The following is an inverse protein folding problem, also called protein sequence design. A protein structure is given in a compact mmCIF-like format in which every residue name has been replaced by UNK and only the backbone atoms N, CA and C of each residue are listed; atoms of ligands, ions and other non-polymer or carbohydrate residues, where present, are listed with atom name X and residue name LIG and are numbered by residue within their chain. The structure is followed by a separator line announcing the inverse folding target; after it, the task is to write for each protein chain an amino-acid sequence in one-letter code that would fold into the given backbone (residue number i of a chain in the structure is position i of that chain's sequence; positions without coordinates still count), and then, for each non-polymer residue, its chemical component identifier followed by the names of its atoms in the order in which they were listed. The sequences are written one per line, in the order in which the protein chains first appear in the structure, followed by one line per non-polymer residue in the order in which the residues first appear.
data_IF_770614995619
#
_entry.id   IF_770614995619
#
_cell.length_a   1.000
_cell.length_b   1.000
_cell.length_c   1.000
_cell.angle_alpha   90.00
_cell.angle_beta   90.00
_cell.angle_gamma   90.00
#
_symmetry.space_group_name_H-M   'P 1'
#
loop_
_entity.id
_entity.type
_entity.pdbx_description
1 polymer ?
#
# COMPACT_ATOMS: atom_id res chain seq x y z
N UNK A 1 -34.23 -23.19 46.53
CA UNK A 1 -33.61 -24.35 47.08
C UNK A 1 -32.34 -24.61 47.03
N UNK A 2 -31.47 -24.39 47.72
CA UNK A 2 -30.06 -25.28 47.29
C UNK A 2 -29.76 -26.76 47.03
N UNK A 3 -28.92 -27.29 46.74
CA UNK A 3 -28.72 -28.66 46.13
C UNK A 3 -28.90 -29.78 47.58
N UNK A 4 -29.06 -29.21 48.94
CA UNK A 4 -29.43 -29.98 49.80
C UNK A 4 -31.11 -29.42 50.23
N UNK A 5 -31.86 -28.82 49.42
CA UNK A 5 -33.31 -29.05 49.50
C UNK A 5 -33.49 -28.08 50.58
N UNK A 6 -32.83 -27.43 51.74
CA UNK A 6 -32.67 -26.31 52.41
C UNK A 6 -33.18 -24.80 51.47
N UNK A 7 -33.60 -23.73 52.26
CA UNK A 7 -33.62 -22.60 51.68
C UNK A 7 -32.47 -21.87 51.92
N UNK A 8 -31.69 -21.34 51.12
CA UNK A 8 -30.74 -20.41 50.91
C UNK A 8 -30.84 -18.58 50.67
N UNK A 9 -30.36 -18.15 51.67
CA UNK A 9 -29.93 -16.71 51.28
C UNK A 9 -29.45 -16.56 49.88
N UNK A 10 -29.93 -15.55 48.88
CA UNK A 10 -29.67 -15.38 47.97
C UNK A 10 -29.11 -14.07 47.84
N UNK A 11 -27.74 -14.20 47.70
CA UNK A 11 -27.00 -12.71 47.09
C UNK A 11 -26.87 -12.23 46.05
N UNK A 12 -27.59 -10.89 46.10
CA UNK A 12 -27.86 -10.92 44.49
C UNK A 12 -26.69 -9.36 44.41
N UNK A 13 -25.65 -9.47 43.13
CA UNK A 13 -24.66 -8.68 42.84
C UNK A 13 -24.99 -7.79 41.91
N UNK A 14 -25.34 -6.24 41.93
CA UNK A 14 -25.82 -5.35 41.19
C UNK A 14 -24.55 -4.72 40.81
N UNK A 15 -24.25 -4.86 39.51
CA UNK A 15 -22.92 -4.57 39.17
C UNK A 15 -22.93 -3.04 37.48
N UNK A 16 -22.55 -2.30 38.08
CA UNK A 16 -22.41 -1.02 36.69
C UNK A 16 -20.82 -0.47 36.76
N UNK A 17 -20.55 -1.02 35.60
CA UNK A 17 -18.90 -1.20 35.20
C UNK A 17 -18.81 0.45 34.99
N UNK A 18 -19.60 1.39 34.29
CA UNK A 18 -19.34 2.72 33.29
C UNK A 18 -20.26 3.78 34.32
N UNK A 19 -21.06 3.45 35.39
CA UNK A 19 -22.30 4.13 35.66
C UNK A 19 -23.10 4.74 34.41
N UNK A 20 -23.92 5.79 34.32
CA UNK A 20 -24.26 6.59 33.40
C UNK A 20 -23.67 6.89 32.06
N UNK A 21 -23.84 7.00 30.89
CA UNK A 21 -23.53 7.38 29.84
C UNK A 21 -23.21 8.76 29.80
N UNK A 22 -23.80 9.81 30.23
CA UNK A 22 -23.30 11.17 30.30
C UNK A 22 -22.53 11.65 31.49
N UNK A 23 -22.19 10.80 32.61
CA UNK A 23 -21.34 11.00 33.72
C UNK A 23 -19.47 10.24 32.85
N UNK A 24 -19.98 9.02 32.28
CA UNK A 24 -18.98 8.10 31.24
C UNK A 24 -18.28 9.48 30.49
N UNK A 25 -19.16 9.74 29.54
CA UNK A 25 -19.06 10.76 28.37
C UNK A 25 -18.00 12.17 29.38
N UNK A 26 -18.43 12.74 30.13
CA UNK A 26 -18.29 13.84 31.35
C UNK A 26 -16.35 13.29 31.42
N UNK A 27 -16.11 11.99 32.03
CA UNK A 27 -15.09 11.86 32.69
C UNK A 27 -13.99 11.81 31.48
N UNK A 28 -14.64 11.18 30.67
CA UNK A 28 -13.50 11.18 29.53
C UNK A 28 -13.09 12.44 28.91
N UNK A 29 -14.54 13.76 28.31
CA UNK A 29 -14.04 15.02 28.22
C UNK A 29 -12.71 15.34 29.23
N UNK A 30 -13.38 15.51 30.77
CA UNK A 30 -12.35 15.80 32.03
C UNK A 30 -10.49 15.15 31.89
N UNK A 31 -11.15 13.78 31.26
CA UNK A 31 -9.93 13.16 31.18
C UNK A 31 -8.81 13.41 30.28
N UNK A 32 -9.57 13.50 28.72
CA UNK A 32 -8.60 14.05 27.93
C UNK A 32 -8.29 15.55 27.30
N UNK A 33 -9.26 16.03 27.93
CA UNK A 33 -9.54 18.37 27.94
C UNK A 33 -9.99 17.85 26.51
N UNK A 34 -11.08 17.28 26.17
CA UNK A 34 -11.13 17.33 24.45
C UNK A 34 -10.34 16.47 23.53
N UNK A 35 -9.32 16.20 23.81
CA UNK A 35 -8.30 15.75 22.87
C UNK A 35 -8.79 14.15 22.41
N UNK A 36 -10.04 13.72 22.20
CA UNK A 36 -10.18 12.54 22.28
C UNK A 36 -8.71 11.42 21.35
N UNK A 37 -8.84 9.82 21.89
CA UNK A 37 -8.37 9.07 20.99
C UNK A 37 -9.04 8.75 19.61
N UNK A 38 -8.49 8.19 18.84
CA UNK A 38 -8.47 8.33 17.10
C UNK A 38 -9.91 7.93 16.88
N UNK A 39 -10.28 6.95 17.49
CA UNK A 39 -11.10 5.92 17.70
C UNK A 39 -13.13 5.93 18.23
N UNK A 40 -12.18 7.14 19.20
CA UNK A 40 -14.05 8.10 19.90
C UNK A 40 -14.26 9.37 19.27
N UNK A 41 -13.09 9.65 18.53
CA UNK A 41 -12.84 11.53 18.08
C UNK A 41 -14.14 11.45 17.47
N UNK A 42 -14.68 12.68 16.95
CA UNK A 42 -16.13 12.80 16.18
C UNK A 42 -15.48 13.17 15.00
N UNK A 43 -14.14 13.99 14.62
CA UNK A 43 -13.81 13.40 13.60
C UNK A 43 -12.44 13.03 13.47
N UNK A 44 -12.08 12.34 13.24
CA UNK A 44 -10.96 11.69 12.74
C UNK A 44 -9.72 12.55 11.92
N UNK A 45 -10.08 12.72 10.74
CA UNK A 45 -9.20 13.24 9.81
C UNK A 45 -9.66 14.71 9.18
N UNK A 46 -9.03 15.19 9.24
CA UNK A 46 -9.46 16.62 8.17
C UNK A 46 -9.11 16.79 6.99
N UNK A 47 -9.33 16.79 5.99
CA UNK A 47 -8.47 17.27 4.50
C UNK A 47 -8.63 18.66 4.28
N UNK A 48 -7.58 19.18 3.99
CA UNK A 48 -7.22 20.57 3.72
C UNK A 48 -6.89 20.90 2.29
N UNK A 49 -7.18 21.83 1.61
CA UNK A 49 -6.83 22.53 -0.07
C UNK A 49 -6.00 23.43 0.38
N UNK A 50 -4.56 23.85 -0.36
CA UNK A 50 -3.89 25.18 -0.14
C UNK A 50 -4.59 26.14 -1.42
N UNK A 51 -4.75 25.24 -2.44
CA UNK A 51 -5.70 26.19 -3.53
C UNK A 51 -6.88 25.25 -3.93
N UNK A 52 -7.70 26.23 -4.84
CA UNK A 52 -9.11 25.47 -5.30
C UNK A 52 -8.89 24.65 -6.06
N UNK A 53 -7.63 24.49 -6.94
CA UNK A 53 -7.64 23.75 -8.01
C UNK A 53 -6.95 21.92 -7.58
N UNK A 54 -6.75 21.83 -6.34
CA UNK A 54 -6.11 21.08 -5.86
C UNK A 54 -7.61 19.83 -4.77
N UNK A 55 -9.00 20.84 -4.94
CA UNK A 55 -10.15 19.87 -4.41
C UNK A 55 -10.57 18.74 -5.04
N UNK A 56 -10.38 18.63 -6.51
CA UNK A 56 -10.88 17.43 -6.87
C UNK A 56 -9.90 15.92 -6.48
N UNK A 57 -8.44 16.50 -6.25
CA UNK A 57 -7.61 15.49 -5.75
C UNK A 57 -8.01 14.95 -3.73
N UNK A 58 -8.36 16.05 -3.14
CA UNK A 58 -8.80 16.09 -2.47
C UNK A 58 -10.04 15.44 -1.62
N UNK A 59 -10.93 15.67 -2.91
CA UNK A 59 -12.30 14.66 -3.31
C UNK A 59 -12.19 13.20 -2.75
N UNK A 60 -10.98 12.56 -3.95
CA UNK A 60 -10.93 11.57 -4.37
C UNK A 60 -10.18 10.83 -3.09
N UNK A 61 -9.40 11.40 -2.13
CA UNK A 61 -8.87 11.45 -0.68
C UNK A 61 -9.70 11.17 0.20
N UNK A 62 -10.99 11.76 0.35
CA UNK A 62 -11.94 11.84 1.35
C UNK A 62 -12.76 10.78 0.89
N UNK A 63 -13.03 10.24 0.04
CA UNK A 63 -14.04 9.29 -0.63
C UNK A 63 -13.42 8.00 -0.35
N UNK A 64 -12.09 7.83 -0.95
CA UNK A 64 -11.45 6.35 -0.19
C UNK A 64 -11.34 6.36 0.87
N UNK A 65 -10.82 7.40 2.15
CA UNK A 65 -11.08 7.33 3.33
C UNK A 65 -12.56 6.89 3.91
N UNK A 66 -13.50 7.29 3.37
CA UNK A 66 -14.91 7.04 3.85
C UNK A 66 -14.39 5.83 3.82
N UNK A 67 -14.56 5.39 2.27
CA UNK A 67 -14.72 4.01 2.16
C UNK A 67 -14.11 2.60 3.44
N UNK A 68 -13.13 3.15 3.47
CA UNK A 68 -12.17 2.57 4.62
C UNK A 68 -13.00 2.67 6.00
N UNK A 69 -14.24 3.10 5.95
CA UNK A 69 -14.98 4.05 7.47
C UNK A 69 -14.38 4.69 8.37
N UNK A 70 -13.12 5.75 7.94
CA UNK A 70 -13.15 6.69 8.47
C UNK A 70 -13.64 7.99 8.64
N UNK A 71 -14.33 8.40 9.61
CA UNK A 71 -14.64 9.70 10.38
C UNK A 71 -13.82 11.06 9.51
N UNK A 72 -13.99 11.35 8.21
CA UNK A 72 -13.64 12.22 7.41
C UNK A 72 -13.89 13.62 7.24
N UNK A 73 -13.73 14.50 7.15
CA UNK A 73 -13.73 16.15 7.52
C UNK A 73 -13.46 16.89 6.29
N UNK A 74 -13.99 17.26 5.16
CA UNK A 74 -13.11 17.92 4.20
C UNK A 74 -13.23 19.73 4.13
N UNK A 75 -12.28 20.55 4.56
CA UNK A 75 -12.21 21.86 4.62
C UNK A 75 -11.28 22.67 3.59
N UNK A 76 -12.49 22.92 2.16
CA UNK A 76 -12.27 23.57 0.99
C UNK A 76 -12.31 25.14 1.13
N UNK A 77 -12.39 25.54 1.89
CA UNK A 77 -12.60 27.33 2.40
C UNK A 77 -11.44 27.59 1.72
N UNK A 78 -11.67 28.98 0.63
CA UNK A 78 -10.73 29.63 0.20
C UNK A 78 -10.02 30.81 1.37
N UNK A 79 -9.45 29.90 2.55
CA UNK A 79 -9.05 30.51 3.43
C UNK A 79 -7.61 30.43 3.61
N UNK A 80 -6.68 30.77 4.55
CA UNK A 80 -5.39 30.83 4.70
C UNK A 80 -5.20 29.67 5.31
N UNK A 81 -4.29 28.40 4.91
CA UNK A 81 -3.65 27.11 5.51
C UNK A 81 -3.35 27.70 7.01
N UNK A 82 -2.73 28.23 7.30
CA UNK A 82 -2.56 28.46 8.87
C UNK A 82 -3.81 28.73 9.49
N UNK A 83 -4.88 29.44 9.09
CA UNK A 83 -6.33 29.59 9.59
C UNK A 83 -7.00 28.52 10.11
N UNK A 84 -6.95 27.53 9.05
CA UNK A 84 -7.54 26.51 8.58
C UNK A 84 -6.90 25.45 9.97
N UNK A 85 -5.20 25.25 9.36
CA UNK A 85 -5.28 24.53 10.75
C UNK A 85 -5.17 24.77 12.41
N UNK A 86 -5.40 26.13 12.39
CA UNK A 86 -5.74 26.52 13.82
C UNK A 86 -7.24 26.30 14.38
N UNK A 87 -7.94 26.25 13.26
CA UNK A 87 -9.09 26.09 13.92
C UNK A 87 -9.41 24.16 13.81
N UNK A 88 -8.86 23.52 13.28
CA UNK A 88 -8.51 22.06 13.00
C UNK A 88 -7.85 22.02 14.41
N UNK A 89 -6.91 22.65 14.80
CA UNK A 89 -6.51 21.85 16.22
C UNK A 89 -6.87 22.58 17.65
N UNK A 90 -7.77 23.33 17.25
CA UNK A 90 -8.76 24.31 18.22
C UNK A 90 -10.31 22.84 18.76
N UNK A 91 -10.79 22.19 17.66
CA UNK A 91 -11.23 21.43 17.69
C UNK A 91 -10.68 20.06 18.32
N UNK A 92 -9.68 19.84 18.06
CA UNK A 92 -8.70 18.80 18.68
C UNK A 92 -8.52 17.44 17.58
N UNK A 93 -8.93 17.97 16.37
CA UNK A 93 -8.96 16.68 15.53
C UNK A 93 -7.55 16.00 15.47
N UNK A 94 -7.17 14.99 15.52
CA UNK A 94 -6.38 13.72 15.81
C UNK A 94 -5.34 13.87 14.64
N UNK A 95 -5.53 14.15 13.10
CA UNK A 95 -5.09 14.38 12.00
C UNK A 95 -5.50 14.99 10.80
N UNK A 96 -4.55 16.00 10.47
CA UNK A 96 -4.87 16.95 9.39
C UNK A 96 -4.00 16.56 8.27
N UNK A 97 -4.57 16.36 7.22
CA UNK A 97 -4.11 15.93 6.06
C UNK A 97 -4.15 17.50 4.66
N UNK A 98 -2.97 17.70 4.58
CA UNK A 98 -3.02 19.11 3.63
C UNK A 98 -2.15 18.47 2.09
N UNK A 99 -3.58 18.93 1.38
CA UNK A 99 -3.14 18.85 -0.41
C UNK A 99 -2.23 20.32 -0.83
N UNK A 100 -1.37 20.10 -1.11
CA UNK A 100 -0.69 21.14 -2.10
C UNK A 100 -0.78 21.03 -3.21
N UNK A 101 -0.06 21.73 -4.12
CA UNK A 101 0.55 20.97 -5.81
C UNK A 101 1.36 20.58 -5.62
N UNK A 102 2.48 20.06 -4.88
CA UNK A 102 3.41 19.29 -4.90
C UNK A 102 3.02 17.75 -4.97
N UNK A 103 2.08 17.61 -4.24
CA UNK A 103 1.41 16.26 -4.12
C UNK A 103 0.22 15.93 -4.82
N UNK A 104 -0.05 16.59 -5.42
CA UNK A 104 -0.87 16.44 -6.65
C UNK A 104 0.05 16.27 -7.51
N UNK A 105 0.88 16.92 -8.28
CA UNK A 105 2.34 16.64 -8.72
C UNK A 105 2.69 15.39 -9.15
N UNK A 106 3.24 14.83 -7.72
CA UNK A 106 4.19 13.91 -7.81
C UNK A 106 2.89 12.50 -7.65
N UNK A 107 1.55 12.85 -7.28
CA UNK A 107 0.87 11.45 -7.91
C UNK A 107 0.24 11.48 -9.38
N UNK A 108 0.35 12.36 -9.99
CA UNK A 108 0.58 12.76 -11.90
C UNK A 108 1.86 12.49 -12.48
N UNK A 109 3.08 12.46 -11.45
CA UNK A 109 4.05 12.21 -11.97
C UNK A 109 3.93 10.36 -11.57
N UNK A 110 3.64 9.84 -10.48
CA UNK A 110 3.08 7.96 -10.15
C UNK A 110 2.13 7.91 -11.21
N UNK A 111 1.16 8.21 -11.60
CA UNK A 111 0.04 7.87 -12.95
C UNK A 111 0.22 7.71 -13.90
N UNK A 112 1.57 8.53 -14.47
CA UNK A 112 2.21 9.10 -15.60
C UNK A 112 3.43 8.32 -15.62
N UNK A 113 4.13 7.25 -14.55
CA UNK A 113 5.44 6.53 -14.21
C UNK A 113 4.28 5.41 -14.10
N UNK A 114 3.08 4.91 -14.22
CA UNK A 114 2.13 4.40 -14.47
C UNK A 114 1.83 3.81 -15.82
N UNK A 115 2.71 4.82 -16.84
CA UNK A 115 2.90 4.16 -18.00
C UNK A 115 3.62 3.04 -17.98
N UNK A 116 3.25 1.73 -18.05
CA UNK A 116 4.19 0.92 -18.35
C UNK A 116 5.31 1.20 -19.26
N UNK A 117 6.58 1.51 -19.31
CA UNK A 117 7.61 1.29 -20.29
C UNK A 117 7.14 1.20 -21.45
N UNK A 118 7.06 2.13 -22.44
CA UNK A 118 6.71 1.57 -23.78
C UNK A 118 7.41 1.06 -25.16
N UNK A 119 8.05 0.24 -23.88
CA UNK A 119 8.62 -1.13 -24.51
C UNK A 119 8.31 -2.11 -23.40
N UNK A 120 7.32 -3.12 -23.95
CA UNK A 120 7.06 -4.46 -22.90
C UNK A 120 8.28 -5.00 -22.27
N UNK A 121 8.68 -5.07 -21.43
CA UNK A 121 10.17 -6.32 -21.05
C UNK A 121 10.24 -7.57 -21.98
N UNK A 122 10.37 -7.97 -22.57
CA UNK A 122 10.54 -9.34 -23.50
C UNK A 122 11.14 -10.36 -22.08
N UNK A 123 10.22 -11.58 -22.14
CA UNK A 123 10.74 -12.85 -21.24
C UNK A 123 11.30 -14.12 -23.01
N UNK A 124 12.29 -14.20 -22.27
CA UNK A 124 13.38 -15.02 -23.05
C UNK A 124 13.65 -16.83 -22.05
N UNK A 125 12.86 -17.61 -22.31
CA UNK A 125 12.83 -18.85 -21.76
C UNK A 125 14.62 -19.71 -22.32
N UNK A 126 15.28 -20.35 -21.05
CA UNK A 126 15.89 -21.22 -21.58
C UNK A 126 15.70 -22.47 -22.35
N UNK A 127 14.35 -23.22 -22.26
CA UNK A 127 14.20 -24.09 -22.43
C UNK A 127 13.06 -23.63 -23.36
N UNK A 128 13.49 -24.24 -24.81
CA UNK A 128 12.35 -23.57 -25.91
C UNK A 128 10.79 -24.73 -25.74
N UNK A 129 11.11 -25.72 -25.11
CA UNK A 129 9.61 -26.55 -24.91
C UNK A 129 8.98 -26.49 -23.13
N UNK A 130 8.43 -24.81 -22.90
CA UNK A 130 7.71 -24.81 -21.66
C UNK A 130 6.15 -24.06 -22.37
N UNK A 131 5.29 -25.24 -22.61
CA UNK A 131 3.98 -24.85 -23.67
C UNK A 131 3.27 -24.10 -22.71
N UNK A 132 3.49 -24.16 -20.86
CA UNK A 132 2.99 -23.58 -20.05
C UNK A 132 3.02 -21.40 -19.97
N UNK A 133 2.06 -20.90 -21.28
CA UNK A 133 1.86 -19.41 -21.61
C UNK A 133 1.65 -18.87 -20.23
N UNK A 134 0.65 -19.24 -19.72
CA UNK A 134 -0.24 -18.51 -18.49
C UNK A 134 0.77 -18.48 -17.34
N UNK A 135 1.89 -19.45 -17.06
CA UNK A 135 2.75 -19.41 -16.23
C UNK A 135 3.68 -17.95 -15.93
N UNK A 136 4.40 -18.73 -17.46
CA UNK A 136 5.01 -17.48 -17.95
C UNK A 136 4.38 -16.16 -18.20
N UNK A 137 3.22 -15.52 -18.41
CA UNK A 137 2.56 -14.08 -17.82
C UNK A 137 2.12 -14.01 -16.44
N UNK A 138 2.47 -14.85 -15.75
CA UNK A 138 2.04 -14.81 -14.51
C UNK A 138 3.43 -14.09 -13.74
N UNK A 139 5.04 -14.92 -13.72
CA UNK A 139 5.95 -14.64 -13.64
C UNK A 139 6.51 -13.26 -13.98
N UNK A 140 5.80 -13.11 -15.55
CA UNK A 140 5.91 -11.59 -16.26
C UNK A 140 5.45 -10.68 -15.16
N UNK A 141 4.21 -10.89 -15.02
CA UNK A 141 3.49 -9.70 -14.32
C UNK A 141 3.96 -9.78 -12.98
N UNK A 142 4.41 -10.12 -12.52
CA UNK A 142 4.84 -9.81 -10.97
C UNK A 142 6.18 -9.31 -11.08
N UNK A 143 6.77 -10.01 -11.84
CA UNK A 143 8.50 -8.96 -11.77
C UNK A 143 8.25 -7.99 -12.45
N UNK A 144 7.16 -7.09 -13.26
CA UNK A 144 6.97 -6.27 -13.71
C UNK A 144 6.30 -5.02 -13.20
N UNK A 145 5.57 -5.87 -11.60
CA UNK A 145 4.70 -4.94 -10.94
C UNK A 145 5.93 -4.31 -9.75
N UNK A 146 6.97 -5.51 -9.27
CA UNK A 146 8.01 -4.95 -8.43
C UNK A 146 9.20 -4.43 -9.04
N UNK A 147 8.94 -3.78 -10.90
CA UNK A 147 10.28 -3.24 -11.44
C UNK A 147 9.79 -1.74 -11.61
N UNK A 148 10.04 -0.94 -10.21
CA UNK A 148 9.92 0.57 -9.61
C UNK A 148 11.63 1.52 -10.39
N UNK A 149 11.79 1.43 -11.44
CA UNK A 149 12.13 2.22 -12.39
C UNK A 149 11.78 3.61 -12.69
N UNK A 150 11.99 4.73 -11.99
CA UNK A 150 11.72 5.94 -11.84
C UNK A 150 12.59 7.33 -12.32
N UNK A 151 14.07 6.64 -12.86
CA UNK A 151 14.79 7.38 -13.53
C UNK A 151 14.51 8.29 -14.67
N UNK A 152 14.51 9.29 -15.12
CA UNK A 152 14.79 10.05 -16.31
C UNK A 152 15.99 9.96 -17.23
N UNK A 153 16.54 8.61 -17.42
CA UNK A 153 17.76 8.14 -17.84
C UNK A 153 17.70 8.55 -19.13
N UNK A 154 18.83 9.48 -20.16
CA UNK A 154 18.17 9.99 -21.71
C UNK A 154 18.85 8.77 -22.08
N UNK A 155 18.41 7.91 -23.23
CA UNK A 155 19.14 7.08 -23.92
C UNK A 155 18.15 5.43 -23.26
N UNK A 156 18.54 4.56 -23.90
CA UNK A 156 18.40 2.61 -23.69
C UNK A 156 19.29 2.00 -23.00
N UNK A 157 18.11 2.00 -21.88
CA UNK A 157 18.96 0.53 -20.78
C UNK A 157 18.66 -0.41 -21.29
N UNK A 158 19.87 -1.64 -20.90
CA UNK A 158 19.24 -3.43 -21.25
C UNK A 158 19.82 -3.93 -20.29
N UNK A 159 19.32 -4.84 -19.54
CA UNK A 159 19.52 -5.78 -18.84
C UNK A 159 19.16 -6.96 -18.60
N UNK A 160 19.64 -8.69 -18.84
CA UNK A 160 19.47 -9.60 -19.03
C UNK A 160 19.43 -10.00 -17.51
N UNK A 161 18.51 -10.56 -17.01
CA UNK A 161 19.02 -11.27 -15.78
C UNK A 161 18.38 -12.28 -15.67
N UNK A 162 19.40 -13.95 -15.26
CA UNK A 162 19.13 -15.27 -15.10
C UNK A 162 18.55 -15.60 -13.72
N UNK A 163 17.95 -16.66 -13.71
CA UNK A 163 17.60 -17.05 -12.56
C UNK A 163 17.03 -18.44 -12.62
N UNK A 164 16.62 -19.25 -11.83
CA UNK A 164 16.38 -20.87 -12.33
C UNK A 164 15.26 -20.47 -10.97
N UNK A 165 13.97 -21.06 -11.45
CA UNK A 165 12.61 -21.18 -10.72
C UNK A 165 12.73 -23.05 -10.11
N UNK A 166 12.59 -23.54 -9.06
CA UNK A 166 12.20 -24.46 -8.41
C UNK A 166 10.80 -24.62 -8.35
N UNK A 167 10.63 -26.24 -8.38
CA UNK A 167 9.34 -26.92 -8.00
C UNK A 167 8.51 -25.94 -7.03
N UNK A 168 9.03 -25.95 -6.16
CA UNK A 168 8.34 -24.94 -4.84
C UNK A 168 7.93 -23.52 -4.98
N UNK A 169 8.84 -22.83 -6.21
CA UNK A 169 8.78 -21.70 -6.21
C UNK A 169 9.63 -20.51 -6.27
N UNK A 170 10.42 -21.24 -5.48
CA UNK A 170 11.31 -20.32 -5.10
C UNK A 170 12.68 -20.41 -6.06
N UNK A 171 13.76 -19.21 -5.87
CA UNK A 171 14.31 -18.78 -7.29
C UNK A 171 16.08 -19.27 -6.62
N UNK A 172 16.95 -20.06 -6.99
CA UNK A 172 18.14 -20.03 -7.46
C UNK A 172 19.07 -19.53 -7.90
N UNK A 173 19.80 -18.83 -8.12
CA UNK A 173 21.36 -18.81 -9.49
C UNK A 173 20.76 -17.55 -9.65
N UNK A 174 20.33 -16.54 -9.20
CA UNK A 174 20.27 -14.83 -9.67
C UNK A 174 21.40 -14.64 -9.86
N UNK A 175 21.69 -13.92 -11.35
CA UNK A 175 22.81 -13.79 -11.73
C UNK A 175 22.48 -12.53 -13.01
N UNK A 176 23.45 -11.84 -13.17
CA UNK A 176 23.08 -10.86 -14.24
C UNK A 176 24.03 -11.44 -15.35
N UNK A 177 23.45 -11.51 -16.87
CA UNK A 177 24.07 -11.74 -17.94
C UNK A 177 24.10 -11.00 -18.74
N UNK A 178 23.42 -9.91 -18.75
CA UNK A 178 24.24 -8.62 -19.59
C UNK A 178 23.46 -7.28 -18.96
N UNK A 179 24.70 -6.91 -18.28
CA UNK A 179 24.92 -5.38 -17.68
C UNK A 179 24.35 -4.60 -18.75
N UNK A 180 23.63 -3.20 -18.20
CA UNK A 180 23.26 -1.75 -19.01
C UNK A 180 24.20 -1.27 -18.57
N UNK A 181 25.80 -1.50 -18.39
CA UNK A 181 26.78 -0.44 -18.19
C UNK A 181 26.32 0.68 -16.68
N UNK A 182 24.99 0.85 -16.53
CA UNK A 182 24.54 1.61 -15.16
C UNK A 182 24.53 0.58 -13.59
N UNK A 183 25.02 0.45 -12.94
CA UNK A 183 25.09 -0.64 -11.89
C UNK A 183 23.57 -0.26 -11.06
N UNK A 184 23.25 1.08 -11.36
CA UNK A 184 22.13 1.80 -10.46
C UNK A 184 20.76 0.76 -11.25
N UNK A 185 20.74 0.35 -12.30
CA UNK A 185 19.47 -0.22 -13.19
C UNK A 185 20.05 -1.60 -13.06
N UNK A 186 20.84 -1.78 -13.23
CA UNK A 186 21.21 -3.33 -12.81
C UNK A 186 20.85 -3.90 -11.26
N UNK A 187 21.41 -3.27 -10.11
CA UNK A 187 20.45 -3.20 -9.07
C UNK A 187 19.05 -3.73 -8.75
N UNK A 188 18.38 -2.59 -9.60
CA UNK A 188 17.22 -2.13 -9.99
C UNK A 188 16.34 -3.74 -10.37
N UNK A 189 16.96 -3.51 -11.13
CA UNK A 189 16.57 -4.96 -11.74
C UNK A 189 16.70 -6.79 -11.35
N UNK A 190 18.08 -6.47 -10.54
CA UNK A 190 18.37 -7.86 -9.54
C UNK A 190 16.99 -7.65 -8.59
N UNK A 191 17.06 -6.45 -7.98
CA UNK A 191 16.01 -6.26 -6.72
C UNK A 191 14.62 -6.79 -6.74
N UNK A 192 13.97 -6.28 -8.53
CA UNK A 192 12.82 -6.85 -9.46
C UNK A 192 12.59 -8.10 -8.98
N UNK A 193 13.22 -8.89 -9.24
CA UNK A 193 13.56 -10.50 -9.29
C UNK A 193 13.15 -10.82 -7.72
N UNK A 194 13.95 -10.70 -6.68
CA UNK A 194 14.07 -10.98 -5.54
C UNK A 194 12.66 -10.62 -5.13
N UNK A 195 12.20 -9.18 -5.00
CA UNK A 195 11.11 -8.90 -4.04
C UNK A 195 9.55 -9.45 -4.68
N UNK A 196 10.28 -10.23 -6.19
CA UNK A 196 8.87 -11.03 -6.75
C UNK A 196 8.90 -12.30 -5.85
N UNK A 197 9.82 -12.86 -5.04
CA UNK A 197 9.69 -14.09 -4.58
C UNK A 197 8.26 -14.05 -3.48
N UNK A 198 7.87 -14.97 -2.93
CA UNK A 198 7.77 -16.88 -3.88
C UNK A 198 6.79 -16.17 -5.33
N UNK A 199 7.70 -17.04 -6.30
CA UNK A 199 6.76 -17.43 -7.53
C UNK A 199 5.81 -18.34 -7.62
N UNK A 200 5.03 -18.17 -8.42
CA UNK A 200 3.98 -19.84 -8.45
C UNK A 200 4.89 -20.73 -8.53
N UNK A 201 4.66 -21.98 -7.44
CA UNK A 201 5.20 -23.23 -7.58
C UNK A 201 5.09 -23.81 -9.18
N UNK A 202 5.92 -24.94 -9.87
CA UNK A 202 6.27 -24.92 -11.39
C UNK A 202 4.46 -25.94 -11.85
N UNK A 203 4.12 -25.77 -12.43
CA UNK A 203 2.92 -26.65 -12.90
C UNK A 203 3.42 -28.25 -12.59
N UNK A 204 2.41 -29.24 -12.41
CA UNK A 204 2.56 -30.31 -11.77
C UNK A 204 3.47 -31.45 -13.62
N UNK A 205 2.78 -31.08 -14.22
CA UNK A 205 3.06 -31.34 -15.54
C UNK A 205 4.45 -31.07 -16.19
N UNK A 206 5.18 -30.12 -15.88
CA UNK A 206 6.75 -30.08 -15.77
C UNK A 206 7.50 -31.02 -15.20
N UNK A 207 7.94 -32.04 -16.37
CA UNK A 207 8.87 -32.80 -15.60
C UNK A 207 10.18 -32.28 -15.24
N UNK A 208 11.02 -31.51 -15.57
CA UNK A 208 12.28 -30.88 -14.70
C UNK A 208 12.10 -30.45 -13.66
N UNK A 209 12.94 -30.34 -12.82
CA UNK A 209 13.30 -30.14 -11.72
C UNK A 209 13.30 -28.48 -11.28
N UNK A 210 13.69 -27.68 -12.48
CA UNK A 210 13.57 -26.50 -12.53
C UNK A 210 13.62 -25.63 -13.47
N UNK A 211 12.92 -25.03 -13.94
CA UNK A 211 12.74 -23.73 -14.97
C UNK A 211 13.87 -22.58 -15.32
N UNK A 212 15.10 -22.70 -16.19
CA UNK A 212 15.92 -21.38 -16.12
C UNK A 212 15.13 -20.56 -17.18
N UNK A 213 15.10 -18.76 -16.87
CA UNK A 213 14.31 -17.92 -16.75
C UNK A 213 15.26 -16.87 -16.89
N UNK A 214 15.63 -16.69 -18.60
CA UNK A 214 16.41 -15.15 -18.76
C UNK A 214 15.09 -13.88 -18.96
N UNK A 215 14.90 -13.24 -18.19
CA UNK A 215 14.37 -11.28 -18.10
C UNK A 215 14.93 -10.47 -18.45
N UNK A 216 14.48 -9.99 -19.65
CA UNK A 216 15.26 -8.92 -20.47
C UNK A 216 14.67 -7.22 -20.12
N UNK A 217 14.74 -6.87 -19.18
CA UNK A 217 14.53 -5.57 -19.03
C UNK A 217 15.10 -4.56 -19.88
N UNK A 218 13.88 -4.01 -20.60
CA UNK A 218 13.87 -2.66 -21.58
C UNK A 218 14.18 -1.64 -21.48
N UNK A 219 14.57 -0.70 -20.72
CA UNK A 219 14.18 0.65 -20.56
C UNK A 219 14.19 1.69 -22.09
N UNK A 220 13.42 2.24 -22.83
CA UNK A 220 13.31 3.34 -24.03
C UNK A 220 12.71 4.42 -23.47
N UNK A 221 13.26 5.72 -23.91
CA UNK A 221 12.58 7.09 -23.33
C UNK A 221 11.85 6.98 -25.29
#
# INVERSE_FOLDING_TARGET
MGKDGLRHETIIIHRTILGSLERFIGILIEYYGGAFPVWLSPIQVTIMTITEKEIPYAQRICEKLRAEKFRVESDFRSEKINYKIAESERMKIPYMIIIGKKEVEEKQQETKTTSQPTTLPSLSLETAKFPFTYYVNQIRKKIVENWLWSQNYPGELKTVVYFRILKSGEIDGLKIKESSNNKIYDNICLRAVELAKPFPPLPQEYTEDYLGVYFEFKYKE
#
